data_IF_901581708262
#
_entry.id   IF_901581708262
#
_cell.length_a   1.000
_cell.length_b   1.000
_cell.length_c   1.000
_cell.angle_alpha   90.00
_cell.angle_beta   90.00
_cell.angle_gamma   90.00
#
_symmetry.space_group_name_H-M   'P 1'
#
loop_
_entity.id
_entity.type
_entity.pdbx_description
1 polymer ?
#
# COMPACT_ATOMS: atom_id res chain seq x y z
N UNK A 1 -43.28 26.79 -0.63
CA UNK A 1 -41.83 27.50 -0.61
C UNK A 1 -41.06 26.17 -1.26
N UNK A 2 -40.52 26.11 -1.99
CA UNK A 2 -39.69 24.92 -2.26
C UNK A 2 -38.35 25.03 -1.35
N UNK A 3 -37.87 24.01 -0.68
CA UNK A 3 -36.42 23.55 -0.21
C UNK A 3 -35.41 23.50 -1.15
N UNK A 4 -34.86 24.76 -1.29
CA UNK A 4 -33.47 24.49 -1.84
C UNK A 4 -32.66 23.46 -1.42
N UNK A 5 -32.26 22.28 -1.20
CA UNK A 5 -31.18 21.38 -1.06
C UNK A 5 -29.88 21.65 -2.12
N UNK A 6 -29.49 22.66 -1.84
CA UNK A 6 -28.17 22.81 -2.26
C UNK A 6 -27.07 21.59 -0.86
N UNK A 7 -26.91 20.62 -2.56
CA UNK A 7 -26.11 19.72 -1.92
C UNK A 7 -24.82 20.08 -0.94
N UNK A 8 -24.08 20.18 0.17
CA UNK A 8 -23.58 20.78 0.69
C UNK A 8 -21.87 19.83 0.00
N UNK A 9 -21.66 20.25 -0.85
CA UNK A 9 -20.35 18.87 -2.02
C UNK A 9 -19.60 19.91 -2.08
N UNK A 10 -19.23 21.27 -1.32
CA UNK A 10 -18.30 22.14 -1.68
C UNK A 10 -17.05 21.99 -0.34
N UNK A 11 -17.36 21.23 0.61
CA UNK A 11 -16.41 21.07 1.61
C UNK A 11 -16.37 19.59 2.03
N UNK A 12 -15.79 18.98 1.27
CA UNK A 12 -15.71 17.54 1.73
C UNK A 12 -13.72 16.54 1.80
N UNK A 13 -13.62 15.82 2.52
CA UNK A 13 -12.32 15.44 2.86
C UNK A 13 -12.70 13.92 3.43
N UNK A 14 -12.00 12.85 3.12
CA UNK A 14 -11.37 12.08 4.13
C UNK A 14 -9.96 11.83 4.10
N UNK A 15 -9.38 11.35 5.32
CA UNK A 15 -8.11 11.78 6.16
C UNK A 15 -7.76 10.07 6.75
N UNK A 16 -6.94 9.86 5.99
CA UNK A 16 -6.02 8.29 6.20
C UNK A 16 -4.49 9.08 6.87
N UNK A 17 -5.02 8.64 8.42
CA UNK A 17 -3.36 8.36 9.31
C UNK A 17 -3.11 7.34 8.96
N UNK A 18 -1.38 7.19 8.71
CA UNK A 18 -1.01 6.14 9.10
C UNK A 18 0.29 6.69 10.09
N UNK A 19 1.31 6.16 10.44
CA UNK A 19 2.42 6.48 11.91
C UNK A 19 3.54 7.90 11.75
N UNK A 20 3.84 7.68 10.26
CA UNK A 20 4.68 8.65 10.03
C UNK A 20 3.97 10.12 9.49
N UNK A 21 3.14 9.31 8.39
CA UNK A 21 2.59 10.56 7.09
C UNK A 21 1.32 10.39 7.25
N UNK A 22 0.21 11.33 6.68
CA UNK A 22 -1.27 11.04 6.33
C UNK A 22 -1.33 11.52 5.16
N UNK A 23 -2.22 10.85 4.51
CA UNK A 23 -2.93 10.99 3.21
C UNK A 23 -4.29 11.64 3.15
N UNK A 24 -4.54 12.43 2.07
CA UNK A 24 -5.83 12.70 2.41
C UNK A 24 -6.50 12.61 0.76
N UNK A 25 -8.03 12.98 0.70
CA UNK A 25 -8.52 13.17 -0.68
C UNK A 25 -9.89 14.30 0.24
N UNK A 26 -9.60 15.39 -0.57
CA UNK A 26 -10.43 15.82 0.24
C UNK A 26 -10.36 17.75 -1.09
N UNK A 27 -11.77 18.29 -1.14
CA UNK A 27 -11.52 19.24 -1.94
C UNK A 27 -10.28 20.73 -0.98
N UNK A 28 -10.23 21.26 -2.40
CA UNK A 28 -9.64 22.42 -1.74
C UNK A 28 -10.13 23.58 -0.69
N UNK A 29 -11.06 23.74 -0.16
CA UNK A 29 -11.55 23.91 1.01
C UNK A 29 -11.75 22.98 1.69
N UNK A 30 -11.73 22.12 1.91
CA UNK A 30 -11.40 21.51 2.98
C UNK A 30 -10.01 21.21 3.15
N UNK A 31 -9.24 21.55 2.53
CA UNK A 31 -7.70 21.07 2.98
C UNK A 31 -6.97 22.29 3.32
N UNK A 32 -8.17 23.43 2.53
CA UNK A 32 -7.35 24.99 3.52
C UNK A 32 -8.13 25.17 5.27
N UNK A 33 -9.44 24.18 4.99
CA UNK A 33 -10.16 24.86 6.38
C UNK A 33 -9.02 23.73 7.53
N UNK A 34 -8.28 22.28 7.38
CA UNK A 34 -7.74 21.29 7.95
C UNK A 34 -6.48 22.50 7.95
N UNK A 35 -5.73 23.11 7.35
CA UNK A 35 -4.52 23.55 7.61
C UNK A 35 -4.53 24.73 8.58
N UNK A 36 -5.19 25.58 8.34
CA UNK A 36 -5.74 26.31 9.34
C UNK A 36 -5.85 25.52 11.04
N UNK A 37 -6.72 24.71 11.02
CA UNK A 37 -7.00 24.11 12.29
C UNK A 37 -5.92 23.13 12.97
N UNK A 38 -4.53 22.79 12.17
CA UNK A 38 -3.42 22.06 12.09
C UNK A 38 -2.23 23.30 12.53
N UNK A 39 -2.61 24.40 12.21
CA UNK A 39 -1.90 25.68 12.81
C UNK A 39 -2.16 26.01 13.71
N UNK A 40 -3.27 26.39 14.25
CA UNK A 40 -3.72 26.95 15.37
C UNK A 40 -3.66 25.89 16.41
N UNK A 41 -3.45 24.88 16.60
CA UNK A 41 -3.73 23.27 17.25
C UNK A 41 -1.85 23.47 17.38
N UNK A 42 -1.02 24.22 16.86
CA UNK A 42 0.20 24.37 17.13
C UNK A 42 0.97 22.86 16.79
N UNK A 43 0.69 22.19 15.60
CA UNK A 43 0.62 20.50 15.15
C UNK A 43 1.91 20.59 14.42
N UNK A 44 3.35 20.15 15.01
CA UNK A 44 4.13 20.14 13.95
C UNK A 44 4.07 19.10 12.83
N UNK A 45 3.44 19.31 11.76
CA UNK A 45 3.57 18.59 10.14
C UNK A 45 3.82 19.27 9.11
N UNK A 46 4.44 18.17 8.44
CA UNK A 46 5.63 18.31 7.09
C UNK A 46 4.04 19.33 6.38
N UNK A 47 4.77 20.35 4.92
CA UNK A 47 3.84 21.04 4.46
C UNK A 47 3.33 20.07 3.50
N UNK A 48 1.96 20.28 3.22
CA UNK A 48 1.34 19.40 2.32
C UNK A 48 1.65 19.58 1.06
N UNK A 49 1.28 18.42 0.14
CA UNK A 49 1.84 18.19 -0.98
C UNK A 49 0.50 17.22 -1.59
N UNK A 50 0.58 17.84 -3.08
CA UNK A 50 -0.41 17.14 -4.15
C UNK A 50 0.19 16.18 -5.52
N UNK A 51 -0.99 15.55 -4.84
CA UNK A 51 0.14 14.38 -6.17
C UNK A 51 -0.92 14.40 -7.75
N UNK A 52 -0.27 14.58 -8.49
CA UNK A 52 -0.76 14.70 -9.50
C UNK A 52 0.10 13.76 -10.91
N UNK A 53 -0.24 13.80 -12.23
CA UNK A 53 0.48 12.84 -12.73
C UNK A 53 2.04 13.71 -13.09
N UNK A 54 2.02 14.83 -12.97
CA UNK A 54 3.49 15.25 -12.95
C UNK A 54 4.01 15.26 -11.61
N UNK A 55 3.51 14.68 -10.78
CA UNK A 55 4.24 14.91 -9.25
C UNK A 55 3.77 13.95 -8.42
N UNK A 56 4.82 13.17 -8.28
CA UNK A 56 4.84 11.98 -7.52
C UNK A 56 4.67 12.44 -5.73
N UNK A 57 4.50 11.78 -5.08
CA UNK A 57 3.98 12.04 -3.84
C UNK A 57 5.03 10.51 -2.70
N UNK A 58 5.72 11.59 -2.16
CA UNK A 58 6.26 9.88 -0.83
C UNK A 58 5.21 9.82 0.82
N UNK A 59 5.08 8.16 0.41
CA UNK A 59 4.20 7.87 1.64
C UNK A 59 4.57 6.97 2.55
N UNK A 60 5.20 6.82 4.01
CA UNK A 60 5.84 5.71 4.67
C UNK A 60 6.18 4.93 3.71
N UNK A 61 7.65 5.25 3.31
CA UNK A 61 8.54 5.04 2.61
C UNK A 61 7.99 3.84 1.27
N UNK A 62 7.25 4.26 0.55
CA UNK A 62 6.26 4.38 -0.77
C UNK A 62 6.24 5.66 -1.48
N UNK A 63 6.72 5.45 -3.21
CA UNK A 63 5.83 6.46 -3.90
C UNK A 63 4.64 6.14 -4.06
N UNK A 64 3.88 6.88 -4.08
CA UNK A 64 2.82 7.44 -4.99
C UNK A 64 3.00 7.94 -6.62
N UNK A 65 2.06 7.75 -7.60
CA UNK A 65 1.73 8.07 -8.88
C UNK A 65 0.80 8.10 -8.81
N UNK A 66 -0.22 8.87 -9.69
CA UNK A 66 -1.43 8.71 -10.75
C UNK A 66 -0.98 8.68 -11.95
N UNK A 67 -1.98 7.50 -12.98
CA UNK A 67 -1.92 8.10 -14.27
C UNK A 67 -2.38 9.22 -14.92
N UNK A 68 -1.93 10.07 -15.92
CA UNK A 68 -3.07 10.55 -16.77
C UNK A 68 -4.24 10.24 -17.18
N UNK A 69 -4.06 9.02 -17.66
CA UNK A 69 -4.93 8.44 -18.58
C UNK A 69 -6.08 7.60 -17.84
N UNK A 70 -5.57 7.25 -16.58
CA UNK A 70 -6.81 6.31 -16.26
C UNK A 70 -6.89 6.68 -14.37
N UNK A 71 -7.58 6.22 -13.87
CA UNK A 71 -8.19 6.47 -12.33
C UNK A 71 -7.18 5.78 -11.87
N UNK A 72 -6.16 5.48 -11.76
CA UNK A 72 -5.42 4.30 -11.10
C UNK A 72 -4.63 4.87 -10.22
N UNK A 73 -4.23 5.15 -8.55
CA UNK A 73 -2.99 5.00 -8.17
C UNK A 73 -2.51 4.03 -7.85
N UNK A 74 -1.52 4.41 -8.16
CA UNK A 74 0.04 3.42 -7.60
C UNK A 74 0.85 3.93 -6.37
N UNK A 75 0.90 2.45 -5.83
CA UNK A 75 1.88 2.84 -4.68
C UNK A 75 2.97 1.85 -4.82
N UNK A 76 4.01 2.24 -4.57
CA UNK A 76 5.36 1.58 -5.20
C UNK A 76 6.04 1.95 -3.76
N UNK A 77 6.93 0.54 -3.48
CA UNK A 77 7.74 0.76 -2.33
C UNK A 77 9.05 1.23 -2.78
N UNK A 78 9.71 1.85 -1.93
CA UNK A 78 11.16 2.28 -1.99
C UNK A 78 12.12 1.62 -2.00
N UNK A 79 12.14 0.71 -2.92
CA UNK A 79 13.86 -0.14 -3.44
C UNK A 79 13.77 -1.00 -2.16
N UNK A 80 12.76 -1.49 -1.07
CA UNK A 80 13.13 -2.75 -0.41
C UNK A 80 12.20 -3.79 -1.41
N UNK A 81 11.82 -4.12 -1.70
CA UNK A 81 10.94 -4.72 -3.07
C UNK A 81 12.61 -5.17 -3.80
N UNK A 82 13.76 -4.58 -3.99
CA UNK A 82 14.73 -4.83 -4.56
C UNK A 82 15.77 -5.61 -3.56
N UNK A 83 15.42 -5.86 -2.47
CA UNK A 83 16.26 -6.62 -1.69
C UNK A 83 15.47 -8.09 -1.17
N UNK A 84 14.18 -8.26 -1.40
CA UNK A 84 14.04 -10.01 -1.62
C UNK A 84 14.55 -10.60 -2.80
N UNK A 85 15.11 -11.39 -2.13
CA UNK A 85 15.63 -12.91 -2.75
C UNK A 85 14.85 -13.34 -2.88
N UNK A 86 15.02 -14.64 -3.63
CA UNK A 86 14.35 -16.24 -3.94
C UNK A 86 14.81 -16.75 -3.05
N UNK A 87 14.62 -17.56 -2.03
CA UNK A 87 15.05 -18.63 -1.16
C UNK A 87 15.88 -20.33 -2.08
N UNK A 88 16.85 -20.34 -2.29
CA UNK A 88 17.06 -21.67 -3.01
C UNK A 88 16.88 -22.95 -1.88
N UNK A 89 16.24 -24.17 -2.13
CA UNK A 89 15.75 -25.00 -1.60
C UNK A 89 17.20 -25.81 -1.04
N UNK A 90 17.84 -25.73 -1.93
CA UNK A 90 19.16 -26.46 -2.19
C UNK A 90 20.67 -25.88 -0.89
N UNK A 91 20.26 -24.82 -0.79
CA UNK A 91 21.20 -24.20 -0.14
C UNK A 91 21.57 -24.55 1.22
N UNK A 92 22.53 -24.66 2.16
CA UNK A 92 22.79 -25.27 3.32
C UNK A 92 22.34 -23.93 4.33
N UNK A 93 21.66 -23.06 4.14
CA UNK A 93 21.51 -21.88 5.26
C UNK A 93 20.13 -21.48 4.93
N UNK A 94 19.47 -22.41 3.61
CA UNK A 94 17.83 -22.46 3.32
C UNK A 94 17.24 -21.72 4.85
N UNK A 95 16.98 -22.23 5.68
CA UNK A 95 16.19 -21.78 6.90
C UNK A 95 16.19 -20.73 7.32
N UNK A 96 17.47 -19.95 7.29
CA UNK A 96 18.06 -18.71 7.50
C UNK A 96 17.37 -17.55 5.99
N UNK A 97 17.67 -18.06 5.08
CA UNK A 97 17.17 -17.64 3.93
C UNK A 97 15.65 -17.18 4.13
N UNK A 98 14.95 -18.15 4.39
CA UNK A 98 13.51 -18.22 4.37
C UNK A 98 13.18 -17.40 5.04
N UNK A 99 13.50 -17.53 6.32
CA UNK A 99 13.17 -16.24 7.76
C UNK A 99 13.29 -15.37 6.99
N UNK A 100 14.42 -14.93 6.80
CA UNK A 100 14.66 -13.60 6.37
C UNK A 100 13.95 -12.43 5.25
N UNK A 101 13.66 -13.49 4.38
CA UNK A 101 12.81 -13.21 3.38
C UNK A 101 11.54 -13.14 3.28
N UNK A 102 10.70 -14.12 3.83
CA UNK A 102 9.65 -14.01 4.50
C UNK A 102 9.76 -12.61 5.31
N UNK A 103 10.57 -12.27 6.25
CA UNK A 103 10.69 -10.98 7.05
C UNK A 103 10.30 -9.67 6.19
N UNK A 104 11.33 -9.43 4.92
CA UNK A 104 10.97 -8.52 4.24
C UNK A 104 9.84 -8.74 3.34
N UNK A 105 9.40 -10.14 2.95
CA UNK A 105 8.03 -9.90 2.23
C UNK A 105 6.96 -9.38 3.25
N UNK A 106 6.94 -9.63 4.35
CA UNK A 106 5.96 -9.24 5.20
C UNK A 106 5.88 -7.80 5.84
N UNK A 107 7.15 -6.93 5.74
CA UNK A 107 7.21 -6.04 5.85
C UNK A 107 7.02 -5.03 4.04
N UNK A 108 6.92 -5.73 3.38
CA UNK A 108 5.99 -4.58 2.06
C UNK A 108 4.68 -4.93 1.99
N UNK A 109 4.36 -6.20 2.39
CA UNK A 109 3.23 -6.36 2.56
C UNK A 109 2.10 -5.22 3.81
N UNK A 110 2.73 -5.11 4.83
CA UNK A 110 2.50 -4.11 5.44
C UNK A 110 2.28 -3.20 5.10
N UNK A 111 2.73 -2.74 4.42
CA UNK A 111 2.95 -0.97 4.34
C UNK A 111 2.55 -0.61 2.69
N UNK A 112 2.87 -1.91 1.93
CA UNK A 112 2.19 -1.48 0.33
C UNK A 112 1.60 -2.86 -0.81
N UNK A 113 1.67 -4.21 0.24
CA UNK A 113 1.07 -4.98 -0.52
C UNK A 113 0.64 -6.07 -0.13
N UNK A 114 -0.75 -5.58 0.76
CA UNK A 114 -1.44 -6.09 2.12
C UNK A 114 -1.76 -7.42 1.44
N UNK A 115 -2.26 -7.87 -0.05
CA UNK A 115 -2.20 -8.88 -0.72
C UNK A 115 -1.65 -10.50 -0.40
N UNK A 116 -0.37 -10.08 -0.16
CA UNK A 116 0.87 -11.00 0.21
C UNK A 116 0.35 -11.58 1.53
N UNK A 117 -0.17 -10.61 2.66
CA UNK A 117 -0.34 -10.10 4.33
C UNK A 117 -0.42 -12.20 4.69
N UNK A 118 -1.67 -12.90 4.12
CA UNK A 118 -2.09 -14.00 4.00
C UNK A 118 -0.93 -15.07 3.83
N UNK A 119 -0.17 -15.25 2.70
CA UNK A 119 0.60 -16.42 2.40
C UNK A 119 1.23 -16.09 3.14
N UNK A 120 2.60 -14.82 3.86
CA UNK A 120 3.31 -14.46 4.55
C UNK A 120 3.06 -14.88 6.08
N UNK A 121 1.97 -14.74 6.19
CA UNK A 121 1.51 -15.22 7.82
C UNK A 121 1.43 -16.74 7.99
N UNK A 122 0.80 -17.57 6.97
CA UNK A 122 0.96 -19.06 6.84
C UNK A 122 2.27 -19.76 6.42
N UNK A 123 3.23 -19.06 6.16
CA UNK A 123 4.70 -19.16 6.12
C UNK A 123 5.52 -19.21 7.18
N UNK A 124 4.86 -18.01 8.20
CA UNK A 124 5.44 -18.18 9.44
C UNK A 124 5.23 -18.93 10.56
N UNK A 125 4.17 -19.23 9.79
CA UNK A 125 3.85 -20.99 10.84
C UNK A 125 4.86 -22.28 10.97
N UNK A 126 5.88 -22.25 9.88
CA UNK A 126 6.29 -23.59 9.27
C UNK A 126 7.38 -23.61 10.37
N UNK A 127 7.04 -24.84 11.28
CA UNK A 127 7.78 -25.32 12.39
C UNK A 127 9.23 -26.26 12.14
N UNK A 128 8.79 -27.08 10.69
CA UNK A 128 9.76 -27.34 9.70
C UNK A 128 9.81 -27.49 8.34
N UNK A 129 11.26 -26.82 7.90
CA UNK A 129 10.82 -26.59 6.79
C UNK A 129 10.98 -27.37 5.53
N UNK A 130 10.17 -27.33 5.04
CA UNK A 130 9.83 -28.87 3.99
C UNK A 130 10.32 -27.22 2.69
N UNK A 131 10.28 -28.59 1.48
CA UNK A 131 10.87 -27.99 0.27
C UNK A 131 9.53 -27.38 -0.26
N UNK A 132 8.38 -27.87 -0.29
CA UNK A 132 7.13 -27.34 -0.44
C UNK A 132 7.02 -26.16 0.12
N UNK A 133 7.29 -25.53 1.66
CA UNK A 133 7.05 -24.29 2.57
C UNK A 133 7.84 -23.54 1.57
N UNK A 134 8.96 -23.68 1.16
CA UNK A 134 10.24 -22.96 0.59
C UNK A 134 9.64 -22.42 -1.09
N UNK A 135 8.64 -23.57 -1.74
CA UNK A 135 8.26 -23.40 -3.29
C UNK A 135 7.32 -22.59 -3.03
N UNK A 136 6.42 -22.59 -1.66
CA UNK A 136 5.03 -21.58 -1.65
C UNK A 136 5.53 -20.31 -1.24
N UNK A 137 6.48 -20.03 -0.59
CA UNK A 137 7.24 -18.52 0.15
C UNK A 137 7.63 -18.06 -1.67
N UNK A 138 8.37 -18.52 -1.92
CA UNK A 138 9.35 -18.29 -3.47
C UNK A 138 8.39 -17.77 -4.54
N UNK A 139 6.79 -18.44 -4.35
CA UNK A 139 6.31 -18.37 -5.41
C UNK A 139 5.62 -16.53 -5.12
N UNK A 140 5.19 -16.24 -4.21
CA UNK A 140 4.75 -15.10 -3.32
C UNK A 140 5.99 -14.22 -3.47
N UNK A 141 7.03 -14.39 -3.11
CA UNK A 141 8.07 -13.65 -3.21
C UNK A 141 7.82 -13.12 -4.82
N UNK A 142 8.08 -14.05 -5.93
CA UNK A 142 8.52 -13.84 -6.98
C UNK A 142 7.10 -12.53 -7.05
N UNK A 143 6.22 -12.79 -7.05
CA UNK A 143 4.87 -12.07 -7.29
C UNK A 143 5.07 -10.63 -6.66
N UNK A 144 5.86 -10.15 -5.57
CA UNK A 144 5.99 -9.67 -4.61
C UNK A 144 7.29 -8.40 -5.43
N UNK A 145 8.09 -8.95 -6.14
CA UNK A 145 8.90 -9.04 -6.67
C UNK A 145 8.72 -7.73 -8.24
N UNK A 146 8.28 -9.03 -8.67
CA UNK A 146 7.73 -8.24 -10.18
C UNK A 146 6.79 -6.79 -10.65
N UNK A 147 6.78 -6.15 -10.85
CA UNK A 147 6.02 -5.05 -11.33
C UNK A 147 4.83 -5.47 -11.94
N UNK A 148 3.39 -4.78 -10.88
CA UNK A 148 2.53 -4.93 -11.56
C UNK A 148 1.73 -4.19 -12.49
N UNK A 149 1.42 -4.49 -13.55
CA UNK A 149 0.48 -3.71 -14.47
C UNK A 149 -0.68 -4.39 -13.72
N UNK A 150 -1.33 -4.32 -13.54
CA UNK A 150 -2.73 -4.32 -12.86
C UNK A 150 -3.77 -5.38 -13.47
N UNK A 151 -4.25 -6.63 -13.66
CA UNK A 151 -5.14 -7.25 -13.99
C UNK A 151 -6.74 -6.19 -14.10
N UNK A 152 -7.65 -5.67 -14.98
CA UNK A 152 -8.51 -5.17 -14.22
C UNK A 152 -9.52 -5.69 -13.38
N UNK A 153 -10.07 -5.39 -12.46
CA UNK A 153 -10.82 -6.00 -11.34
C UNK A 153 -11.85 -6.50 -11.92
N UNK A 154 -11.44 -7.80 -11.67
CA UNK A 154 -12.60 -9.12 -11.84
C UNK A 154 -13.55 -8.78 -11.12
N UNK A 155 -14.48 -8.53 -11.60
CA UNK A 155 -15.86 -8.34 -10.78
C UNK A 155 -16.25 -9.59 -9.99
N UNK A 156 -15.99 -8.88 -8.63
CA UNK A 156 -16.61 -9.85 -7.60
C UNK A 156 -18.31 -9.98 -8.00
N UNK A 157 -19.01 -11.05 -9.02
CA UNK A 157 -20.59 -11.26 -9.25
C UNK A 157 -20.58 -11.76 -7.87
N UNK A 158 -21.31 -11.21 -6.76
CA UNK A 158 -22.45 -12.14 -5.77
C UNK A 158 -24.10 -12.12 -6.55
N UNK A 159 -23.70 -13.79 -6.59
CA UNK A 159 -24.17 -14.67 -6.54
C UNK A 159 -25.28 -14.86 -5.80
N UNK A 160 -26.28 -14.05 -5.27
CA UNK A 160 -27.23 -14.27 -4.34
C UNK A 160 -28.40 -15.35 -5.24
N UNK A 161 -28.44 -16.37 -4.32
CA UNK A 161 -30.24 -17.29 -4.28
C UNK A 161 -30.70 -17.07 -3.76
#
# INVERSE_FOLDING_TARGET
MPVNHKSDTSIFGIVGMQTDDTLMLGTPAFSLLEEKKIQKAEFRSKPKSVLTPEIQLDFNGCTLTIDASKPILNLRQKGQGGKIKLVDVRAPDRAQQYTEQRARGAYIASTCQPEASFDLSVAAQAQQLSDEDIKALNKRLKWQIEPRSWPPLHHCQSHGG
#
